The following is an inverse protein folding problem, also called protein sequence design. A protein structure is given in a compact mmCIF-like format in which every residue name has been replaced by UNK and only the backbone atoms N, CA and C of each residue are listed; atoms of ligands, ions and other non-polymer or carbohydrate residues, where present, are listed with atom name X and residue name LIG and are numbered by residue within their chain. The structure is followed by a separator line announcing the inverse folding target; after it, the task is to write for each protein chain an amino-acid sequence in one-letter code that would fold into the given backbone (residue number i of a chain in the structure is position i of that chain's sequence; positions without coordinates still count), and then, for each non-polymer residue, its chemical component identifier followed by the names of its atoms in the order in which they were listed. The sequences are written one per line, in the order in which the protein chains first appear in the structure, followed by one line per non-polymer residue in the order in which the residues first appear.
data_IF_609413159241
#
_entry.id   IF_609413159241
#
_cell.length_a   1.000
_cell.length_b   1.000
_cell.length_c   1.000
_cell.angle_alpha   90.00
_cell.angle_beta   90.00
_cell.angle_gamma   90.00
#
_symmetry.space_group_name_H-M   'P 1'
#
loop_
_entity.id
_entity.type
_entity.pdbx_description
1 polymer ?
#
# COMPACT_ATOMS: atom_id res chain seq x y z
N UNK A 1 -0.14 17.63 7.14
CA UNK A 1 -0.40 16.51 6.86
C UNK A 1 -1.79 16.48 7.08
N UNK A 2 -2.68 15.56 6.45
CA UNK A 2 -3.97 15.93 6.70
C UNK A 2 -4.54 14.90 8.24
N UNK A 3 -5.21 15.17 8.71
CA UNK A 3 -5.57 14.26 9.95
C UNK A 3 -6.01 12.81 9.88
N UNK A 4 -5.85 12.23 10.48
CA UNK A 4 -6.34 10.33 10.55
C UNK A 4 -7.69 10.43 10.09
N UNK A 5 -8.02 11.24 11.25
CA UNK A 5 -9.90 11.03 11.07
C UNK A 5 -10.57 11.17 9.80
N UNK A 6 -9.86 12.33 9.62
CA UNK A 6 -10.31 12.81 8.08
C UNK A 6 -10.06 11.98 6.99
N UNK A 7 -8.86 11.55 6.84
CA UNK A 7 -8.90 10.21 5.79
C UNK A 7 -9.27 9.23 6.02
N UNK A 8 -9.60 8.44 7.16
CA UNK A 8 -9.75 7.70 7.55
C UNK A 8 -11.50 7.39 6.68
N UNK A 9 -12.23 8.75 7.36
CA UNK A 9 -13.77 8.85 6.97
C UNK A 9 -13.70 8.93 5.37
N UNK A 10 -13.17 9.57 4.84
CA UNK A 10 -13.18 9.60 3.41
C UNK A 10 -12.95 8.06 2.32
N UNK A 11 -11.79 7.46 3.04
CA UNK A 11 -11.60 6.02 3.05
C UNK A 11 -12.66 5.22 3.25
N UNK A 12 -13.25 5.07 4.48
CA UNK A 12 -14.39 4.26 4.97
C UNK A 12 -16.02 4.28 3.87
N UNK A 13 -16.04 5.93 3.52
CA UNK A 13 -17.34 5.79 2.22
C UNK A 13 -16.78 5.70 0.84
N UNK A 14 -15.49 5.84 0.74
CA UNK A 14 -14.97 4.74 -0.57
C UNK A 14 -15.22 3.17 -0.51
N UNK A 15 -15.04 3.02 0.24
CA UNK A 15 -14.68 1.36 0.49
C UNK A 15 -16.38 0.89 0.22
N UNK A 16 -17.44 1.50 1.39
CA UNK A 16 -18.73 1.37 0.97
C UNK A 16 -19.34 1.37 0.11
N UNK A 17 -19.07 2.04 -0.40
CA UNK A 17 -19.35 2.46 -2.38
C UNK A 17 -19.01 1.13 -2.91
N UNK A 18 -17.38 0.72 -3.20
CA UNK A 18 -16.96 -0.01 -3.97
C UNK A 18 -16.92 -1.40 -3.87
N UNK A 19 -17.51 -1.91 -2.37
CA UNK A 19 -17.09 -3.03 -1.67
C UNK A 19 -17.54 -4.28 -3.03
N UNK A 20 -18.68 -4.07 -3.13
CA UNK A 20 -19.31 -4.94 -3.71
C UNK A 20 -18.41 -5.06 -5.65
N UNK A 21 -17.63 -4.59 -6.24
CA UNK A 21 -16.82 -4.83 -7.35
C UNK A 21 -15.92 -6.10 -6.93
N UNK A 22 -15.39 -6.63 -8.00
CA UNK A 22 -14.51 -7.81 -7.59
C UNK A 22 -13.44 -7.91 -7.14
N UNK A 23 -12.94 -6.95 -6.40
CA UNK A 23 -11.53 -6.88 -5.55
C UNK A 23 -11.05 -5.06 -5.34
N UNK A 24 -10.39 -4.79 -4.12
CA UNK A 24 -10.13 -3.60 -4.06
C UNK A 24 -8.79 -3.45 -3.90
N UNK A 25 -7.88 -2.48 -4.40
CA UNK A 25 -6.54 -2.47 -4.16
C UNK A 25 -6.26 -0.91 -3.69
N UNK A 26 -5.76 -1.05 -2.60
CA UNK A 26 -5.34 0.70 -1.74
C UNK A 26 -3.32 0.73 -1.87
N UNK A 27 -3.33 1.97 -2.81
CA UNK A 27 -2.53 2.33 -3.05
C UNK A 27 -2.42 4.05 -1.92
N UNK A 28 -0.67 3.74 -1.65
CA UNK A 28 -0.58 5.03 -0.58
C UNK A 28 -1.52 4.96 0.80
N UNK A 29 -2.35 4.08 0.94
CA UNK A 29 -2.93 3.47 2.48
C UNK A 29 -3.47 2.26 2.58
N UNK A 30 -3.31 1.80 3.91
CA UNK A 30 -2.76 2.49 4.95
C UNK A 30 -0.84 3.33 5.02
N UNK A 31 -1.03 4.70 5.99
CA UNK A 31 0.23 4.82 6.45
C UNK A 31 1.01 4.56 7.91
N UNK A 32 -0.87 4.20 9.07
CA UNK A 32 0.00 4.59 9.78
C UNK A 32 -0.60 3.07 10.39
N UNK A 33 -0.42 2.78 11.99
CA UNK A 33 -0.95 1.61 12.63
C UNK A 33 -2.44 2.06 12.43
N UNK A 34 -2.69 3.33 12.95
CA UNK A 34 -4.36 3.72 13.38
C UNK A 34 -5.27 3.56 12.46
N UNK A 35 -4.39 3.91 10.76
CA UNK A 35 -5.24 3.48 9.21
C UNK A 35 -5.50 2.14 9.44
N UNK A 36 -4.22 1.33 9.60
CA UNK A 36 -4.38 0.06 9.11
C UNK A 36 -5.67 -0.66 10.32
N UNK A 37 -5.73 -0.20 11.42
CA UNK A 37 -6.69 -0.82 12.85
C UNK A 37 -8.42 -0.39 12.04
N UNK A 38 -7.96 0.74 11.86
CA UNK A 38 -9.29 1.52 11.16
C UNK A 38 -9.95 0.18 9.96
N UNK A 39 -9.24 0.44 9.36
CA UNK A 39 -9.30 -0.07 7.57
C UNK A 39 -9.60 -1.98 8.13
N UNK A 40 -8.85 -2.67 9.19
CA UNK A 40 -8.72 -3.82 9.06
C UNK A 40 -10.43 -3.99 9.99
N UNK A 41 -10.79 -2.83 10.94
CA UNK A 41 -12.25 -3.22 11.88
C UNK A 41 -13.32 -2.89 10.51
N UNK A 42 -13.09 -2.26 9.35
CA UNK A 42 -14.19 -1.62 8.40
C UNK A 42 -14.72 -3.48 7.53
N UNK A 43 -13.38 -3.43 7.14
CA UNK A 43 -13.35 -4.74 6.22
C UNK A 43 -13.90 -5.66 6.84
N UNK A 44 -13.53 -6.11 7.97
CA UNK A 44 -13.89 -7.22 8.68
C UNK A 44 -16.08 -6.96 8.74
N UNK A 45 -15.81 -5.93 9.66
CA UNK A 45 -17.67 -5.75 9.37
C UNK A 45 -18.29 -5.76 8.39
N UNK A 46 -17.01 -5.80 6.66
CA UNK A 46 -17.91 -5.52 5.74
C UNK A 46 -17.91 -7.05 5.24
N UNK A 47 -17.55 -8.25 5.63
CA UNK A 47 -17.36 -9.85 5.51
C UNK A 47 -16.40 -9.92 4.30
N UNK A 48 -15.89 -8.54 4.44
CA UNK A 48 -14.26 -8.87 3.55
C UNK A 48 -12.78 -8.42 3.81
N UNK A 49 -12.27 -9.84 4.26
CA UNK A 49 -11.05 -9.33 5.21
C UNK A 49 -10.31 -8.79 4.03
N UNK A 50 -8.79 -8.21 4.64
CA UNK A 50 -7.69 -8.00 3.89
C UNK A 50 -7.09 -9.48 3.34
N UNK A 51 -6.70 -9.64 2.04
CA UNK A 51 -6.15 -10.37 1.76
C UNK A 51 -4.35 -10.72 1.52
N UNK A 52 -4.31 -9.55 1.36
CA UNK A 52 -2.31 -9.05 1.26
C UNK A 52 -1.97 -8.18 1.47
N UNK A 53 -0.71 -7.67 2.31
CA UNK A 53 -0.50 -6.30 1.81
C UNK A 53 0.77 -6.37 1.05
N UNK A 54 1.54 -6.35 0.01
CA UNK A 54 2.23 -6.39 -0.75
C UNK A 54 3.32 -4.81 -0.40
N UNK A 55 4.48 -5.21 0.08
CA UNK A 55 5.24 -4.29 0.32
C UNK A 55 6.63 -4.08 -0.88
N UNK A 56 6.78 -3.37 -1.62
CA UNK A 56 8.09 -2.82 -2.02
C UNK A 56 9.35 -2.79 -1.87
N UNK A 57 10.17 -3.31 -1.66
CA UNK A 57 11.40 -2.95 -0.93
C UNK A 57 12.30 -2.81 -1.85
N UNK A 58 13.08 -1.34 -1.18
CA UNK A 58 13.37 -0.90 -2.19
C UNK A 58 14.60 0.28 -0.88
N UNK A 59 15.70 0.66 -0.82
CA UNK A 59 16.91 1.14 -0.72
C UNK A 59 16.87 2.55 -0.85
N UNK A 60 16.83 3.16 0.05
CA UNK A 60 16.66 4.54 0.30
C UNK A 60 17.31 5.73 -0.79
N UNK A 61 18.24 5.01 -1.25
CA UNK A 61 19.41 5.76 -1.83
C UNK A 61 18.27 5.31 -3.55
N UNK A 62 18.20 4.53 -3.92
CA UNK A 62 17.60 4.05 -4.78
C UNK A 62 15.70 4.99 -5.06
N UNK A 63 14.98 4.63 -3.64
CA UNK A 63 14.31 5.49 -3.81
C UNK A 63 13.84 7.03 -3.96
N UNK A 64 15.10 7.50 -3.51
CA UNK A 64 15.67 8.89 -3.29
C UNK A 64 16.11 9.23 -4.91
N UNK A 65 16.09 8.45 -6.01
CA UNK A 65 16.80 8.62 -7.05
C UNK A 65 16.04 9.01 -8.35
N UNK A 66 15.03 7.82 -7.82
CA UNK A 66 13.78 7.73 -8.40
C UNK A 66 12.71 8.97 -8.19
N UNK A 67 12.64 8.92 -7.13
CA UNK A 67 12.03 10.38 -7.01
C UNK A 67 12.43 11.26 -7.82
N UNK A 68 13.98 11.82 -7.33
CA UNK A 68 13.99 13.02 -8.27
C UNK A 68 13.87 13.11 -9.88
N UNK A 69 14.29 12.29 -9.95
CA UNK A 69 14.49 11.45 -11.61
C UNK A 69 12.54 11.81 -12.07
N UNK A 70 12.14 11.45 -11.60
CA UNK A 70 10.39 11.71 -11.22
C UNK A 70 9.85 13.33 -11.37
N UNK A 71 10.48 13.84 -10.45
CA UNK A 71 10.51 15.15 -10.65
C UNK A 71 10.52 16.15 -11.15
N UNK A 72 12.32 15.54 -11.82
CA UNK A 72 12.51 16.37 -13.45
C UNK A 72 11.64 16.17 -14.48
N UNK A 73 11.12 14.97 -14.89
CA UNK A 73 10.34 14.86 -16.07
C UNK A 73 8.53 14.93 -15.63
N UNK A 74 7.90 14.83 -14.17
CA UNK A 74 6.82 15.72 -14.31
C UNK A 74 6.53 16.61 -13.70
N UNK A 75 7.54 17.84 -13.47
CA UNK A 75 7.19 19.08 -13.05
C UNK A 75 6.87 19.00 -11.54
N UNK A 76 6.72 17.67 -10.95
CA UNK A 76 6.45 18.09 -9.41
C UNK A 76 7.22 18.82 -8.28
N UNK A 77 6.09 20.09 -8.21
CA UNK A 77 7.00 20.62 -7.06
C UNK A 77 7.58 20.17 -5.62
N UNK A 78 6.68 19.05 -5.24
CA UNK A 78 7.31 18.83 -3.93
C UNK A 78 8.19 17.11 -4.05
N UNK A 79 8.54 17.22 -5.09
CA UNK A 79 9.47 15.80 -5.40
C UNK A 79 10.82 16.54 -5.45
N UNK A 80 11.26 17.65 -4.11
CA UNK A 80 12.84 17.97 -3.67
C UNK A 80 13.78 17.05 -2.85
N UNK A 81 14.69 17.11 -2.61
CA UNK A 81 15.52 16.74 -1.56
C UNK A 81 14.71 16.60 -0.29
N UNK A 82 14.34 17.82 -0.05
CA UNK A 82 13.96 18.47 1.27
C UNK A 82 12.80 17.64 1.69
N UNK A 83 11.90 18.23 0.92
CA UNK A 83 10.61 17.09 0.92
C UNK A 83 10.69 15.75 1.11
N UNK A 84 11.53 15.14 -0.10
CA UNK A 84 11.28 13.75 -0.01
C UNK A 84 12.29 13.17 1.15
N UNK A 85 13.46 13.91 1.97
CA UNK A 85 13.82 13.52 3.31
C UNK A 85 13.16 13.61 4.13
N UNK A 86 12.12 14.61 4.35
CA UNK A 86 10.71 14.56 5.14
C UNK A 86 9.75 13.29 5.58
N UNK A 87 9.23 12.94 3.72
CA UNK A 87 8.61 11.91 3.59
C UNK A 87 9.43 10.19 3.96
N UNK A 88 10.49 10.42 4.05
CA UNK A 88 11.37 9.38 4.44
C UNK A 88 11.69 9.36 6.06
N UNK A 89 11.46 10.32 6.53
CA UNK A 89 11.41 10.30 8.46
C UNK A 89 10.01 10.02 8.93
N UNK A 90 8.98 10.05 8.33
CA UNK A 90 7.48 9.67 8.70
C UNK A 90 7.32 8.48 7.99
N UNK A 91 7.93 7.78 6.73
CA UNK A 91 8.09 6.11 6.50
C UNK A 91 8.59 5.37 7.90
N UNK A 92 9.97 5.90 8.26
CA UNK A 92 10.34 5.42 9.27
C UNK A 92 9.64 5.36 10.16
N UNK A 93 9.21 6.34 11.14
CA UNK A 93 8.52 6.62 12.00
C UNK A 93 7.20 5.88 12.39
N UNK A 94 6.20 6.35 11.62
CA UNK A 94 5.06 5.62 10.91
C UNK A 94 4.64 4.74 10.27
N UNK A 95 4.91 4.70 9.24
CA UNK A 95 4.73 3.49 8.09
C UNK A 95 5.77 2.41 8.13
N UNK A 96 6.79 2.38 8.29
CA UNK A 96 7.60 1.02 8.43
C UNK A 96 7.01 0.15 9.79
N UNK A 97 6.66 0.43 10.83
CA UNK A 97 6.41 -0.28 12.15
C UNK A 97 4.70 -1.35 11.25
N UNK A 98 4.30 -0.69 10.21
CA UNK A 98 3.23 -1.39 9.43
C UNK A 98 3.45 -2.73 9.22
N UNK A 99 4.52 -2.85 8.18
CA UNK A 99 5.45 -3.81 7.92
C UNK A 99 5.28 -5.42 9.05
N UNK A 100 5.61 -4.57 10.17
CA UNK A 100 5.49 -5.90 11.03
C UNK A 100 4.52 -6.01 11.80
N UNK A 101 3.34 -5.20 11.82
CA UNK A 101 1.58 -5.41 11.77
C UNK A 101 1.58 -6.25 11.17
N UNK A 102 1.64 -6.28 9.66
CA UNK A 102 1.06 -7.09 8.42
C UNK A 102 1.43 -8.42 8.47
N UNK A 103 3.26 -8.39 8.94
CA UNK A 103 3.52 -9.73 9.13
C UNK A 103 2.98 -10.41 10.43
N UNK A 104 2.61 -9.80 11.46
CA UNK A 104 1.82 -10.68 12.63
C UNK A 104 1.02 -11.66 12.10
N UNK A 105 -0.13 -10.65 11.06
CA UNK A 105 -1.06 -11.36 10.84
C UNK A 105 -0.98 -12.23 9.70
N UNK A 106 0.43 -12.90 9.22
CA UNK A 106 0.48 -13.32 8.12
C UNK A 106 -0.08 -12.97 6.43
N UNK A 107 -0.41 -11.90 6.37
CA UNK A 107 -0.51 -10.57 5.18
C UNK A 107 0.47 -10.63 4.48
N UNK A 108 1.69 -10.08 4.90
CA UNK A 108 2.60 -9.46 4.68
C UNK A 108 3.62 -10.21 3.21
N UNK A 109 3.32 -9.90 1.90
CA UNK A 109 4.32 -10.33 0.71
C UNK A 109 5.50 -9.31 0.03
N UNK A 110 6.71 -9.13 0.33
CA UNK A 110 7.69 -8.67 0.54
C UNK A 110 8.21 -8.72 -1.45
N UNK A 111 8.09 -7.78 -1.78
CA UNK A 111 8.71 -8.32 -3.52
C UNK A 111 9.90 -6.69 -3.63
N UNK A 112 11.36 -7.42 -4.32
CA UNK A 112 11.75 -6.69 -4.71
C UNK A 112 11.67 -5.27 -5.86
N UNK A 113 11.46 -4.25 -5.13
CA UNK A 113 11.86 -2.82 -6.13
C UNK A 113 12.47 -2.51 -7.11
N UNK A 114 13.64 -2.82 -6.88
CA UNK A 114 15.25 -2.76 -7.57
C UNK A 114 15.27 -2.94 -9.09
N UNK A 115 14.26 -3.72 -9.28
CA UNK A 115 14.34 -4.15 -10.84
C UNK A 115 13.80 -3.33 -12.24
N UNK A 116 13.76 -3.40 -13.32
CA UNK A 116 13.28 -2.23 -14.09
C UNK A 116 11.14 -2.20 -13.29
N UNK A 117 10.85 -0.66 -13.97
CA UNK A 117 9.25 -0.35 -13.23
C UNK A 117 8.57 -1.76 -14.11
N UNK A 118 8.57 -1.79 -15.29
CA UNK A 118 7.97 -3.46 -16.25
C UNK A 118 8.41 -4.77 -15.79
N UNK A 119 9.33 -5.05 -15.30
CA UNK A 119 9.50 -5.95 -14.64
C UNK A 119 8.81 -6.26 -12.79
N UNK A 120 9.30 -5.31 -12.07
CA UNK A 120 8.15 -4.95 -11.05
C UNK A 120 6.39 -5.30 -11.31
N UNK A 121 6.23 -4.30 -12.31
CA UNK A 121 4.71 -4.56 -12.31
C UNK A 121 4.47 -5.93 -12.91
N UNK A 122 5.35 -6.40 -13.79
CA UNK A 122 4.80 -8.21 -14.30
C UNK A 122 4.68 -8.71 -13.02
N UNK A 123 5.72 -8.51 -11.85
CA UNK A 123 5.53 -9.50 -10.60
C UNK A 123 4.12 -9.33 -10.07
N UNK A 124 4.16 -8.00 -9.70
CA UNK A 124 2.91 -7.19 -9.24
C UNK A 124 1.33 -7.98 -9.59
N UNK A 125 1.62 -8.24 -11.30
CA UNK A 125 0.24 -8.21 -11.64
C UNK A 125 0.56 -9.83 -11.63
N UNK A 126 0.92 -10.59 -11.51
CA UNK A 126 1.42 -12.31 -11.71
C UNK A 126 0.69 -12.84 -10.23
N UNK A 127 1.39 -11.97 -8.91
CA UNK A 127 0.94 -12.07 -7.53
C UNK A 127 -0.58 -11.97 -7.34
N UNK A 128 -1.14 -10.65 -7.98
CA UNK A 128 -3.07 -10.19 -7.80
C UNK A 128 -3.43 -11.19 -8.60
N UNK A 129 -2.89 -11.80 -9.52
CA UNK A 129 -3.89 -13.18 -10.11
C UNK A 129 -3.92 -14.30 -9.65
N UNK A 130 -2.63 -14.74 -8.47
CA UNK A 130 -2.60 -16.26 -8.21
C UNK A 130 -3.34 -15.60 -6.77
N UNK A 131 -3.53 -14.65 -6.03
CA UNK A 131 -4.67 -14.24 -4.78
C UNK A 131 -5.79 -14.22 -4.87
N UNK A 132 -6.42 -13.90 -6.77
CA UNK A 132 -7.64 -13.55 -7.05
C UNK A 132 -7.79 -15.30 -7.40
N UNK A 133 -7.00 -16.26 -7.68
CA UNK A 133 -7.08 -17.36 -7.88
C UNK A 133 -7.54 -18.48 -6.53
N UNK A 134 -6.52 -18.28 -5.60
CA UNK A 134 -6.96 -19.18 -4.29
C UNK A 134 -8.31 -18.82 -3.71
N UNK A 135 -8.80 -17.30 -4.12
CA UNK A 135 -10.08 -16.37 -3.35
C UNK A 135 -10.97 -17.26 -3.77
N UNK A 136 -10.93 -17.52 -5.45
CA UNK A 136 -12.16 -18.11 -6.31
C UNK A 136 -11.89 -19.74 -5.98
N UNK A 137 -11.02 -20.14 -5.21
CA UNK A 137 -11.00 -21.59 -4.90
C UNK A 137 -11.65 -21.73 -3.58
N UNK A 138 -11.40 -20.92 -2.57
CA UNK A 138 -12.00 -20.50 -1.42
C UNK A 138 -13.68 -20.62 -1.65
N UNK A 139 -14.06 -19.89 -2.30
CA UNK A 139 -15.43 -19.84 -2.78
C UNK A 139 -15.77 -20.39 -2.80
N UNK A 140 -15.31 -21.29 -4.30
CA UNK A 140 -16.49 -22.34 -4.81
C UNK A 140 -16.29 -24.03 -3.90
N UNK A 141 -15.36 -23.95 -3.06
CA UNK A 141 -15.56 -25.02 -1.78
C UNK A 141 -16.80 -24.76 -0.48
#
# INVERSE_FOLDING_TARGET
MIPDDLIIGIIENKVKEKIKEPGLIFDGYPRTIRQASSLNKLLKKLKSPLTAVINLQLEEKTAVERILSRGLSSGRKDDNLKTIKRRFKIYEQETKPLLKYYAKQGKLITIDGHPSIALVNKKINALIKDLQKSHAEVEAR
#
